data_IF_436258698281
#
_entry.id   IF_436258698281
#
_cell.length_a   1.000
_cell.length_b   1.000
_cell.length_c   1.000
_cell.angle_alpha   90.00
_cell.angle_beta   90.00
_cell.angle_gamma   90.00
#
_symmetry.space_group_name_H-M   'P 1'
#
loop_
_entity.id
_entity.type
_entity.pdbx_description
1 polymer ?
#
# COMPACT_ATOMS: atom_id res chain seq x y z
N UNK A 1 -56.25 -6.74 -31.13
CA UNK A 1 -56.72 -5.94 -30.52
C UNK A 1 -56.62 -6.37 -28.68
N UNK A 2 -55.43 -7.27 -28.69
CA UNK A 2 -54.69 -7.32 -27.43
C UNK A 2 -53.50 -6.74 -27.12
N UNK A 3 -53.26 -5.82 -27.62
CA UNK A 3 -51.53 -5.08 -27.95
C UNK A 3 -51.41 -3.64 -27.29
N UNK A 4 -52.64 -2.95 -27.33
CA UNK A 4 -52.74 -1.51 -26.74
C UNK A 4 -53.09 -1.32 -25.18
N UNK A 5 -53.89 -2.36 -24.50
CA UNK A 5 -54.45 -2.17 -23.06
C UNK A 5 -53.02 -2.69 -22.34
N UNK A 6 -51.83 -3.14 -22.85
CA UNK A 6 -50.71 -3.54 -22.37
C UNK A 6 -49.62 -2.75 -21.84
N UNK A 7 -50.07 -1.71 -23.31
CA UNK A 7 -49.12 -0.32 -23.21
C UNK A 7 -49.58 0.55 -22.34
N UNK A 8 -51.05 0.84 -22.00
CA UNK A 8 -51.31 1.57 -21.04
C UNK A 8 -50.96 1.34 -19.05
N UNK A 9 -50.74 0.58 -19.05
CA UNK A 9 -50.63 -0.25 -18.04
C UNK A 9 -49.21 -0.08 -17.43
N UNK A 10 -48.32 0.02 -18.36
CA UNK A 10 -46.96 0.27 -18.35
C UNK A 10 -46.31 1.45 -18.12
N UNK A 11 -47.77 2.44 -18.57
CA UNK A 11 -47.14 4.37 -18.24
C UNK A 11 -47.84 4.74 -17.45
N UNK A 12 -48.70 4.21 -16.19
CA UNK A 12 -49.37 4.89 -14.87
C UNK A 12 -48.56 5.09 -14.10
N UNK A 13 -47.40 4.72 -13.82
CA UNK A 13 -46.46 4.59 -13.20
C UNK A 13 -45.46 5.97 -12.62
N UNK A 14 -46.11 7.11 -12.89
CA UNK A 14 -45.98 8.40 -12.94
C UNK A 14 -46.90 8.71 -11.95
N UNK A 15 -46.98 8.99 -10.29
CA UNK A 15 -47.97 9.79 -9.65
C UNK A 15 -47.95 9.37 -8.73
N UNK A 16 -47.02 10.13 -7.83
CA UNK A 16 -47.19 10.55 -6.47
C UNK A 16 -47.25 9.68 -5.41
N UNK A 17 -46.12 9.13 -4.83
CA UNK A 17 -46.29 8.42 -3.15
C UNK A 17 -44.78 9.15 -2.90
N UNK A 18 -45.91 10.38 -1.92
CA UNK A 18 -45.29 11.05 -0.44
C UNK A 18 -43.89 11.31 0.05
N UNK A 19 -43.16 12.05 -0.25
CA UNK A 19 -42.15 12.11 0.96
C UNK A 19 -42.68 11.41 2.18
N UNK A 20 -42.31 10.40 2.39
CA UNK A 20 -41.96 9.47 3.55
C UNK A 20 -41.06 8.07 3.32
N UNK A 21 -39.92 8.30 4.02
CA UNK A 21 -39.65 6.89 3.99
C UNK A 21 -37.92 6.94 3.40
N UNK A 22 -37.16 7.52 4.07
CA UNK A 22 -35.98 6.70 4.44
C UNK A 22 -35.94 5.33 4.75
N UNK A 23 -36.14 4.26 4.12
CA UNK A 23 -35.94 3.00 4.94
C UNK A 23 -34.89 3.60 5.47
N UNK A 24 -34.49 3.58 6.89
CA UNK A 24 -33.57 3.24 7.86
C UNK A 24 -33.24 1.79 7.25
N UNK A 25 -32.07 1.28 6.46
CA UNK A 25 -31.39 -0.03 6.27
C UNK A 25 -31.45 -0.55 7.94
N UNK A 26 -31.85 -2.00 7.92
CA UNK A 26 -31.70 -2.63 9.08
C UNK A 26 -30.04 -2.81 9.67
N UNK A 27 -30.00 -2.85 10.90
CA UNK A 27 -28.72 -3.46 10.94
C UNK A 27 -27.94 -4.06 10.69
N UNK A 28 -29.07 -5.33 9.84
CA UNK A 28 -28.31 -6.50 9.11
C UNK A 28 -27.59 -5.89 7.67
N UNK A 29 -28.79 -5.41 6.84
CA UNK A 29 -28.50 -4.75 5.46
C UNK A 29 -27.28 -3.59 5.99
N UNK A 30 -27.36 -3.03 6.56
CA UNK A 30 -26.28 -1.89 7.31
C UNK A 30 -24.72 -2.88 6.99
N UNK A 31 -24.83 -3.81 7.30
CA UNK A 31 -23.69 -4.74 8.16
C UNK A 31 -23.04 -4.96 6.56
N UNK A 32 -23.87 -5.77 6.12
CA UNK A 32 -24.17 -6.55 4.74
C UNK A 32 -23.53 -5.70 3.56
N UNK A 33 -23.84 -4.42 3.49
CA UNK A 33 -23.35 -3.64 2.92
C UNK A 33 -21.86 -3.50 3.16
N UNK A 34 -21.62 -2.66 4.57
CA UNK A 34 -19.87 -2.49 4.79
C UNK A 34 -19.43 -3.71 4.82
N UNK A 35 -19.43 -4.74 4.61
CA UNK A 35 -18.56 -6.15 4.40
C UNK A 35 -18.40 -6.30 2.79
N UNK A 36 -19.57 -5.84 1.96
CA UNK A 36 -19.11 -5.58 0.73
C UNK A 36 -18.40 -4.87 0.22
N UNK A 37 -18.06 -3.32 1.03
CA UNK A 37 -17.55 -2.32 0.50
C UNK A 37 -15.98 -2.69 1.10
N UNK A 38 -16.02 -3.27 2.11
CA UNK A 38 -14.50 -3.48 2.60
C UNK A 38 -14.33 -5.01 1.58
N UNK A 39 -15.09 -5.86 1.01
CA UNK A 39 -14.52 -6.46 0.31
C UNK A 39 -14.29 -6.24 -1.20
N UNK A 40 -14.92 -5.34 -1.74
CA UNK A 40 -14.69 -3.89 -2.95
C UNK A 40 -13.04 -3.40 -2.95
N UNK A 41 -12.64 -2.68 -1.68
CA UNK A 41 -11.65 -2.38 -1.17
C UNK A 41 -10.65 -3.27 -1.23
N UNK A 42 -10.58 -4.42 -0.53
CA UNK A 42 -9.95 -5.06 -0.41
C UNK A 42 -8.97 -6.18 -2.11
N UNK A 43 -10.40 -6.22 -2.74
CA UNK A 43 -10.35 -6.67 -4.10
C UNK A 43 -9.31 -5.60 -4.90
N UNK A 44 -9.34 -4.45 -4.70
CA UNK A 44 -9.14 -3.22 -5.36
C UNK A 44 -7.32 -3.26 -5.01
N UNK A 45 -7.28 -3.07 -4.11
CA UNK A 45 -5.81 -2.88 -2.95
C UNK A 45 -4.74 -4.20 -3.21
N UNK A 46 -5.96 -5.66 -3.25
CA UNK A 46 -4.77 -6.63 -3.73
C UNK A 46 -4.60 -6.27 -5.30
N UNK A 47 -5.35 -5.88 -6.36
CA UNK A 47 -4.54 -5.56 -7.43
C UNK A 47 -3.98 -4.22 -7.70
N UNK A 48 -3.82 -3.30 -7.23
CA UNK A 48 -3.21 -2.65 -6.88
C UNK A 48 -1.40 -3.21 -6.32
N UNK A 49 -1.68 -3.62 -5.92
CA UNK A 49 -0.16 -4.65 -5.22
C UNK A 49 0.28 -5.79 -5.78
N UNK A 50 -0.46 -6.46 -6.62
CA UNK A 50 -0.05 -7.21 -7.55
C UNK A 50 0.51 -6.89 -8.99
N UNK A 51 -0.06 -5.23 -9.46
CA UNK A 51 0.35 -4.50 -10.66
C UNK A 51 1.73 -4.02 -9.80
N UNK A 52 1.49 -3.23 -8.84
CA UNK A 52 2.99 -2.53 -8.56
C UNK A 52 4.18 -3.45 -8.24
N UNK A 53 3.57 -4.60 -7.63
CA UNK A 53 5.24 -5.89 -7.44
C UNK A 53 5.08 -6.72 -8.91
N UNK A 54 4.54 -6.24 -9.66
CA UNK A 54 4.47 -7.14 -11.47
C UNK A 54 5.24 -6.03 -11.97
N UNK A 55 5.16 -4.25 -11.69
CA UNK A 55 5.39 -3.18 -12.70
C UNK A 55 7.05 -3.04 -11.86
N UNK A 56 7.69 -3.61 -10.96
CA UNK A 56 8.27 -3.61 -10.22
C UNK A 56 8.60 -1.17 -9.92
N UNK A 57 7.66 -1.12 -9.36
CA UNK A 57 7.56 0.44 -9.25
C UNK A 57 6.39 0.48 -8.15
N UNK A 58 6.78 0.52 -6.78
CA UNK A 58 6.21 0.33 -5.57
C UNK A 58 7.07 0.85 -4.37
N UNK A 59 6.51 1.27 -3.74
CA UNK A 59 7.00 1.99 -1.94
C UNK A 59 6.17 1.33 -1.15
N UNK A 60 7.18 1.15 0.59
CA UNK A 60 6.59 0.91 1.35
C UNK A 60 6.55 2.11 2.33
N UNK A 61 5.47 2.37 2.50
CA UNK A 61 5.78 3.47 3.23
C UNK A 61 5.73 3.55 4.78
N UNK A 62 6.75 3.98 5.22
CA UNK A 62 6.99 3.09 7.11
C UNK A 62 5.85 4.43 7.66
N UNK A 63 5.23 3.56 8.57
CA UNK A 63 4.85 3.88 9.90
C UNK A 63 5.65 4.32 11.36
N UNK A 64 6.13 3.36 11.13
CA UNK A 64 7.52 2.61 12.30
C UNK A 64 8.84 2.55 11.71
N UNK A 65 9.79 2.47 12.42
CA UNK A 65 11.44 1.86 12.04
C UNK A 65 11.43 1.68 13.49
N UNK A 66 12.29 0.39 13.60
CA UNK A 66 12.82 -0.48 14.44
C UNK A 66 14.18 -0.55 14.21
N UNK A 67 14.90 -0.52 15.14
CA UNK A 67 16.37 -0.49 15.00
C UNK A 67 16.77 -1.78 15.41
N UNK A 68 18.47 -1.96 15.08
CA UNK A 68 19.17 -3.14 15.48
C UNK A 68 19.19 -3.51 17.44
N UNK A 69 19.04 -2.66 17.75
CA UNK A 69 18.85 -2.71 19.39
C UNK A 69 17.08 -3.40 20.10
N UNK A 70 16.17 -3.16 19.22
CA UNK A 70 14.66 -3.64 19.15
C UNK A 70 14.26 -2.63 19.67
N UNK A 71 14.56 -1.37 19.57
CA UNK A 71 13.82 -0.12 19.90
C UNK A 71 12.58 0.33 18.68
N UNK A 72 11.75 0.93 18.97
CA UNK A 72 10.56 1.10 17.53
C UNK A 72 10.56 2.43 18.10
N UNK A 73 10.17 3.43 17.18
CA UNK A 73 9.73 4.55 16.43
C UNK A 73 8.64 4.93 16.08
N UNK A 74 7.59 5.70 15.79
CA UNK A 74 6.65 6.07 14.62
C UNK A 74 7.20 7.34 13.92
N UNK A 75 7.43 7.21 12.48
CA UNK A 75 7.90 7.91 11.85
C UNK A 75 6.76 8.45 10.24
N UNK A 76 7.11 9.61 10.11
CA UNK A 76 6.65 10.36 8.93
C UNK A 76 6.68 9.47 7.48
N UNK A 77 5.74 8.57 6.86
CA UNK A 77 6.18 8.09 5.74
C UNK A 77 5.90 8.32 4.59
N UNK A 78 6.19 9.83 4.50
CA UNK A 78 6.89 10.53 3.28
C UNK A 78 8.05 10.65 3.11
N UNK A 79 8.74 10.71 4.08
CA UNK A 79 9.99 10.58 4.71
C UNK A 79 10.64 9.68 5.51
N UNK A 80 10.45 8.25 5.15
CA UNK A 80 10.60 7.21 5.47
C UNK A 80 10.03 6.08 4.80
N UNK A 81 10.79 5.72 4.16
CA UNK A 81 10.28 4.96 2.89
C UNK A 81 11.27 3.54 1.83
N UNK A 82 10.82 2.81 1.78
CA UNK A 82 11.53 1.70 0.90
C UNK A 82 10.71 1.87 -0.60
N UNK A 83 11.43 2.50 -1.60
CA UNK A 83 11.02 2.12 -2.86
C UNK A 83 11.90 1.11 -3.99
N UNK A 84 11.13 0.52 -5.21
CA UNK A 84 11.47 0.15 -6.12
C UNK A 84 11.03 1.52 -7.24
N UNK A 85 12.27 1.55 -8.28
CA UNK A 85 11.75 2.18 -9.87
C UNK A 85 12.51 1.38 -10.31
N UNK A 86 11.51 0.20 -11.07
CA UNK A 86 12.26 -0.40 -11.90
C UNK A 86 14.01 -1.02 -11.47
N UNK A 87 14.82 -0.29 -12.31
CA UNK A 87 16.56 -1.38 -11.85
C UNK A 87 16.64 -0.92 -10.55
N UNK A 88 16.16 0.27 -10.05
CA UNK A 88 16.80 1.43 -8.91
C UNK A 88 15.79 0.87 -7.70
N UNK A 89 16.38 0.65 -6.71
CA UNK A 89 15.69 0.79 -4.80
C UNK A 89 16.76 2.37 -4.54
N UNK A 90 15.35 2.43 -3.39
CA UNK A 90 16.17 4.13 -2.16
C UNK A 90 15.92 3.34 -0.87
N UNK A 91 16.06 3.23 -0.43
CA UNK A 91 16.02 3.78 1.26
C UNK A 91 16.03 5.23 1.68
N UNK A 92 14.97 5.70 2.47
CA UNK A 92 14.85 6.63 3.06
C UNK A 92 14.64 6.42 3.93
N UNK A 93 15.38 7.45 5.08
CA UNK A 93 15.21 7.52 6.60
C UNK A 93 15.18 8.63 6.95
N UNK A 94 14.48 9.81 7.59
CA UNK A 94 14.73 11.07 8.20
C UNK A 94 15.25 11.10 9.26
N UNK A 95 16.26 11.93 9.31
CA UNK A 95 16.82 12.14 11.34
C UNK A 95 15.78 13.45 11.79
N UNK A 96 15.12 13.41 12.53
CA UNK A 96 14.19 14.51 13.23
C UNK A 96 15.44 15.29 14.29
N UNK A 97 16.71 14.83 14.01
CA UNK A 97 17.61 15.39 15.28
C UNK A 97 19.00 15.61 15.02
N UNK A 98 19.61 15.44 14.03
CA UNK A 98 20.86 15.79 12.61
C UNK A 98 21.31 14.49 13.33
N UNK A 99 21.15 13.87 14.05
CA UNK A 99 21.92 12.15 14.63
C UNK A 99 20.77 10.95 14.25
N UNK A 100 21.17 10.51 13.37
CA UNK A 100 20.24 9.27 12.86
C UNK A 100 19.92 8.36 13.96
N UNK A 101 18.32 7.70 13.45
CA UNK A 101 18.56 6.34 14.33
C UNK A 101 19.72 5.65 14.20
N UNK A 102 20.24 4.93 15.49
CA UNK A 102 21.23 4.12 15.72
C UNK A 102 22.42 4.47 14.43
N UNK A 103 22.70 6.22 14.67
CA UNK A 103 24.21 6.37 13.48
C UNK A 103 23.70 6.82 12.70
N UNK A 104 22.96 6.21 11.99
CA UNK A 104 22.54 6.82 10.33
C UNK A 104 21.50 8.05 10.38
N UNK A 105 22.48 8.99 10.62
CA UNK A 105 21.82 10.59 10.15
C UNK A 105 21.02 10.48 8.99
N UNK A 106 20.18 11.16 8.48
CA UNK A 106 19.11 11.40 7.60
C UNK A 106 19.85 10.91 6.05
N UNK A 107 19.33 9.43 5.93
CA UNK A 107 20.15 8.65 4.99
C UNK A 107 19.14 8.29 3.85
N UNK A 108 19.55 8.68 2.40
CA UNK A 108 19.23 8.39 1.27
C UNK A 108 19.79 7.12 0.62
N UNK A 109 19.49 6.23 1.04
CA UNK A 109 20.31 5.35 0.04
C UNK A 109 19.75 5.06 -1.51
N UNK A 110 20.91 4.33 -2.74
CA UNK A 110 20.11 4.71 -3.98
C UNK A 110 20.94 3.76 -4.34
N UNK A 111 20.42 2.24 -4.72
CA UNK A 111 21.15 1.48 -5.24
C UNK A 111 20.63 1.09 -6.30
N UNK A 112 21.16 0.28 -7.65
CA UNK A 112 21.38 -0.36 -8.62
C UNK A 112 20.95 -1.94 -8.34
N UNK A 113 19.67 -2.04 -8.62
CA UNK A 113 19.23 -3.52 -8.35
C UNK A 113 20.11 -4.91 -9.06
N UNK A 114 20.75 -5.76 -8.16
CA UNK A 114 21.51 -6.34 -8.86
C UNK A 114 20.50 -7.74 -8.99
N UNK A 115 19.95 -8.14 -8.16
CA UNK A 115 18.89 -9.35 -8.13
C UNK A 115 17.69 -8.98 -7.26
N UNK A 116 16.52 -9.53 -7.79
CA UNK A 116 15.15 -9.29 -7.28
C UNK A 116 14.38 -10.39 -7.06
N UNK A 117 13.99 -10.88 -5.75
CA UNK A 117 13.19 -12.27 -6.28
C UNK A 117 12.02 -11.77 -5.58
N UNK A 118 10.70 -12.06 -6.39
CA UNK A 118 9.42 -12.27 -5.99
C UNK A 118 8.37 -13.34 -6.11
N UNK A 119 8.50 -13.64 -4.75
CA UNK A 119 7.58 -15.07 -4.35
C UNK A 119 6.44 -14.65 -3.89
N UNK A 120 4.62 -15.24 -4.16
CA UNK A 120 3.93 -15.56 -3.56
C UNK A 120 3.69 -16.61 -2.69
N UNK A 121 3.20 -16.90 -1.62
CA UNK A 121 2.88 -17.76 -0.36
C UNK A 121 1.50 -18.56 -1.72
N UNK A 122 0.91 -20.01 -1.36
CA UNK A 122 0.24 -20.22 -2.17
C UNK A 122 -0.99 -20.41 -0.84
N UNK A 123 -0.82 -20.26 0.31
CA UNK A 123 -1.90 -20.50 1.58
C UNK A 123 -2.58 -19.18 2.04
N UNK A 124 -1.78 -18.37 1.93
CA UNK A 124 -1.99 -16.56 2.74
C UNK A 124 -1.85 -15.57 1.91
N UNK A 125 -1.56 -16.21 0.44
CA UNK A 125 -1.37 -14.78 -0.97
C UNK A 125 -0.39 -13.67 -0.40
N UNK A 126 0.69 -13.99 0.41
CA UNK A 126 1.87 -13.16 0.93
C UNK A 126 2.85 -13.03 -0.08
N UNK A 127 3.19 -11.84 -0.38
CA UNK A 127 4.41 -11.95 -1.39
C UNK A 127 5.59 -11.42 -0.08
N UNK A 128 6.89 -12.40 -0.61
CA UNK A 128 8.28 -12.48 0.02
C UNK A 128 9.04 -11.72 -1.00
N UNK A 129 9.78 -10.68 -0.95
CA UNK A 129 10.76 -9.65 -1.41
C UNK A 129 11.93 -9.53 -1.21
N UNK A 130 12.95 -10.32 -1.95
CA UNK A 130 14.59 -10.11 -1.66
C UNK A 130 15.11 -9.50 -2.66
N UNK A 131 16.12 -8.42 -2.52
CA UNK A 131 16.27 -7.96 -3.21
C UNK A 131 18.08 -7.42 -2.79
N UNK A 132 18.93 -7.88 -3.73
CA UNK A 132 20.27 -6.91 -3.59
C UNK A 132 20.68 -5.94 -4.17
N UNK A 133 21.08 -5.08 -3.91
CA UNK A 133 21.87 -3.76 -4.24
C UNK A 133 22.78 -3.36 -4.07
N UNK A 134 23.62 -2.41 -5.64
CA UNK A 134 24.60 -2.05 -5.23
C UNK A 134 24.40 -0.45 -5.64
N UNK A 135 24.99 0.53 -4.38
CA UNK A 135 24.67 1.84 -4.69
C UNK A 135 25.90 3.08 -3.65
N UNK A 136 25.47 3.80 -3.66
CA UNK A 136 26.05 5.11 -2.69
C UNK A 136 26.14 4.58 -1.12
N UNK A 137 25.65 3.54 -0.68
CA UNK A 137 25.86 3.26 0.75
C UNK A 137 26.84 1.84 0.52
N UNK A 138 27.12 1.37 -0.30
CA UNK A 138 27.49 -0.11 -1.13
C UNK A 138 26.35 -1.29 -0.91
N UNK A 139 26.92 -2.24 -0.78
CA UNK A 139 25.67 -3.46 -1.17
C UNK A 139 25.05 -3.14 0.11
N UNK A 140 23.69 -3.12 -0.54
CA UNK A 140 22.70 -3.87 0.42
C UNK A 140 21.56 -4.82 0.49
N UNK A 141 20.97 -5.70 1.27
CA UNK A 141 20.32 -6.42 1.26
C UNK A 141 18.58 -6.32 1.55
N UNK A 142 17.79 -6.23 1.01
CA UNK A 142 16.51 -5.82 1.65
C UNK A 142 15.43 -7.04 1.35
N UNK A 143 14.81 -7.31 2.61
CA UNK A 143 13.73 -8.53 2.82
C UNK A 143 12.63 -7.83 3.19
N UNK A 144 11.45 -8.26 2.04
CA UNK A 144 10.00 -7.38 2.46
C UNK A 144 9.13 -8.94 2.60
N UNK A 145 8.47 -8.56 3.34
CA UNK A 145 7.04 -9.57 3.36
C UNK A 145 5.38 -8.26 3.67
N UNK A 146 4.93 -8.82 2.84
CA UNK A 146 3.88 -7.91 2.40
C UNK A 146 2.32 -8.90 2.07
N UNK A 147 1.62 -8.39 3.11
CA UNK A 147 0.04 -9.01 2.84
C UNK A 147 -0.62 -8.59 1.64
N UNK A 148 -1.44 -9.41 0.75
CA UNK A 148 -1.82 -9.49 -0.22
C UNK A 148 -2.49 -7.94 -0.86
N UNK A 149 -3.09 -6.84 0.14
CA UNK A 149 -3.20 -6.09 -0.05
C UNK A 149 -2.63 -4.50 0.02
N UNK A 150 -1.68 -4.79 0.56
CA UNK A 150 -0.35 -3.99 0.61
C UNK A 150 -0.75 -3.31 1.97
N UNK A 151 -1.84 -3.42 2.55
CA UNK A 151 -2.00 -2.54 4.01
C UNK A 151 -1.27 -2.91 4.98
N UNK A 152 -0.38 -4.04 5.30
CA UNK A 152 0.59 -4.73 6.13
C UNK A 152 1.87 -4.85 5.52
N UNK A 153 2.94 -4.09 5.44
CA UNK A 153 4.14 -4.65 4.92
C UNK A 153 5.27 -4.39 5.74
N UNK A 154 6.74 -5.48 5.90
CA UNK A 154 7.65 -4.98 6.69
C UNK A 154 8.70 -5.11 5.43
N UNK A 155 9.83 -4.05 5.72
CA UNK A 155 11.06 -4.51 5.28
C UNK A 155 12.49 -4.18 6.01
N UNK A 156 12.96 -5.11 6.40
CA UNK A 156 14.37 -5.54 6.66
C UNK A 156 15.21 -5.12 5.84
N UNK A 157 15.99 -4.00 6.20
CA UNK A 157 17.32 -3.51 5.68
C UNK A 157 18.71 -4.12 6.24
N UNK A 158 19.52 -4.45 5.27
CA UNK A 158 20.89 -4.83 5.86
C UNK A 158 21.79 -4.41 5.06
N UNK A 159 22.78 -3.41 5.62
CA UNK A 159 24.82 -3.37 5.34
C UNK A 159 25.43 -4.66 5.39
N UNK A 160 26.26 -4.79 4.45
CA UNK A 160 27.45 -5.79 4.89
C UNK A 160 28.35 -5.29 5.89
N UNK A 161 28.28 -4.17 6.07
CA UNK A 161 28.64 -4.04 7.83
C UNK A 161 27.98 -4.31 8.79
N UNK A 162 26.97 -4.62 9.00
CA UNK A 162 26.33 -5.80 10.27
C UNK A 162 25.40 -4.12 10.67
N UNK A 163 24.84 -2.88 10.29
CA UNK A 163 23.84 -2.39 10.63
C UNK A 163 22.56 -3.16 9.79
N UNK A 164 21.70 -2.81 10.54
CA UNK A 164 19.92 -3.16 10.26
C UNK A 164 19.01 -2.41 10.72
N UNK A 165 18.11 -2.54 9.93
CA UNK A 165 16.76 -1.28 10.55
C UNK A 165 15.52 -2.25 10.03
N UNK A 166 14.11 -2.01 10.51
CA UNK A 166 13.27 -2.69 9.52
C UNK A 166 11.90 -1.34 9.54
N UNK A 167 11.61 -1.47 8.52
CA UNK A 167 10.45 -0.46 8.75
C UNK A 167 8.98 -1.44 8.29
N UNK A 168 8.30 -0.97 9.00
CA UNK A 168 6.83 -1.41 8.73
C UNK A 168 6.23 -0.33 8.25
N UNK A 169 4.78 -0.77 7.81
CA UNK A 169 4.12 0.44 7.51
C UNK A 169 3.01 -0.49 6.33
N UNK A 170 3.11 0.40 5.21
CA UNK A 170 1.57 0.37 3.87
C UNK A 170 2.77 -0.07 2.53
N UNK A 171 2.77 -0.79 1.52
CA UNK A 171 3.03 -1.01 0.67
C UNK A 171 1.73 -0.38 -0.80
N UNK A 172 2.22 -0.18 -1.30
CA UNK A 172 1.34 0.92 -2.76
C UNK A 172 2.51 1.50 -3.69
N UNK A 173 1.17 1.52 -4.82
CA UNK A 173 2.18 1.71 -6.55
C UNK A 173 2.93 3.04 -6.13
N UNK A 174 4.17 2.97 -6.78
CA UNK A 174 5.45 3.87 -7.08
C UNK A 174 5.19 4.85 -7.90
N UNK A 175 4.88 6.13 -7.95
CA UNK A 175 4.44 7.27 -9.06
C UNK A 175 6.08 7.69 -9.65
N UNK A 176 7.37 7.67 -9.09
CA UNK A 176 8.62 8.18 -9.29
C UNK A 176 8.73 9.47 -8.45
N UNK A 177 10.18 9.64 -8.56
CA UNK A 177 10.93 10.37 -7.58
C UNK A 177 10.06 11.97 -7.70
N UNK A 178 10.18 12.28 -9.18
CA UNK A 178 9.45 13.79 -9.98
C UNK A 178 8.20 13.65 -9.97
N UNK A 179 7.17 13.47 -9.03
CA UNK A 179 6.04 13.66 -8.93
C UNK A 179 5.82 13.82 -7.30
N UNK A 180 5.01 14.75 -7.08
CA UNK A 180 4.53 14.81 -5.47
C UNK A 180 3.82 13.77 -4.90
N UNK A 181 4.37 12.93 -3.78
CA UNK A 181 3.80 11.82 -3.46
C UNK A 181 2.65 11.96 -3.57
N UNK A 182 1.73 11.03 -4.58
CA UNK A 182 0.69 11.11 -4.46
C UNK A 182 -0.31 11.66 -3.57
N UNK A 183 -0.63 12.71 -4.14
CA UNK A 183 -1.67 13.05 -3.40
C UNK A 183 -3.20 12.55 -3.75
N UNK A 184 -3.56 10.92 -2.95
CA UNK A 184 -4.95 10.68 -2.86
C UNK A 184 -5.46 12.16 -2.27
N UNK A 185 -6.72 12.83 -3.30
CA UNK A 185 -7.42 13.35 -2.67
C UNK A 185 -8.33 12.54 -2.37
N UNK A 186 -8.55 12.25 -0.58
CA UNK A 186 -9.85 12.07 -0.04
C UNK A 186 -10.39 13.45 0.13
N UNK A 187 -11.40 13.89 -0.55
CA UNK A 187 -12.41 14.68 -0.31
C UNK A 187 -13.81 13.80 -0.26
N UNK A 188 -14.43 14.52 0.73
CA UNK A 188 -15.36 14.06 1.10
C UNK A 188 -15.67 12.25 2.21
#
# INVERSE_FOLDING_TARGET
>A
MKSLATIIMLLLFSGAVTAQGEMSLTRQEKKALRQEEKRQKEAILAHNTSVALKEEHFVLKADQVRGKYGASLAVNPVTNFVAVEGRDAYVQLASSSGIGYNGMGGVTLKGRITSMEINQGDKDGYYTIVISTMGNGGPLNITMNINPTGEMASAYIRTNYGDRIEMTGKLVPWTGTDKPVYKGRENY
#
